data_IF_752665299596
#
_entry.id   IF_752665299596
#
_cell.length_a   1.000
_cell.length_b   1.000
_cell.length_c   1.000
_cell.angle_alpha   90.00
_cell.angle_beta   90.00
_cell.angle_gamma   90.00
#
_symmetry.space_group_name_H-M   'P 1'
#
loop_
_entity.id
_entity.type
_entity.pdbx_description
1 polymer ?
#
# COMPACT_ATOMS: atom_id res chain seq x y z
N UNK A 1 30.59 -8.27 3.36
CA UNK A 1 29.69 -8.43 4.09
C UNK A 1 29.68 -9.40 5.15
N UNK A 2 29.24 -8.91 6.49
CA UNK A 2 28.89 -9.52 8.07
C UNK A 2 28.11 -10.90 7.70
N UNK A 3 28.31 -12.11 7.72
CA UNK A 3 27.44 -13.09 7.83
C UNK A 3 26.56 -13.10 9.48
N UNK A 4 25.38 -13.58 9.23
CA UNK A 4 24.72 -13.44 10.49
C UNK A 4 23.70 -14.72 10.56
N UNK A 5 23.98 -15.58 12.09
CA UNK A 5 23.60 -16.76 12.38
C UNK A 5 22.06 -16.92 12.48
N UNK A 6 20.92 -16.79 11.82
CA UNK A 6 19.39 -16.92 11.96
C UNK A 6 19.24 -18.25 12.04
N UNK A 7 18.31 -19.27 13.27
CA UNK A 7 17.44 -19.98 12.89
C UNK A 7 16.54 -19.99 12.68
N UNK A 8 15.70 -20.42 11.29
CA UNK A 8 14.05 -20.61 11.60
C UNK A 8 13.44 -22.25 11.72
N UNK A 9 12.31 -22.16 11.77
CA UNK A 9 11.59 -23.18 11.38
C UNK A 9 10.78 -23.13 10.40
N UNK A 10 11.29 -24.64 10.23
CA UNK A 10 10.60 -25.16 8.82
C UNK A 10 9.80 -26.56 9.24
N UNK A 11 8.55 -26.55 8.41
CA UNK A 11 7.65 -28.23 8.46
C UNK A 11 9.13 -29.38 7.79
N UNK A 12 9.02 -30.43 8.71
CA UNK A 12 9.88 -31.34 8.06
C UNK A 12 9.84 -32.24 6.68
N UNK A 13 8.19 -31.50 5.94
CA UNK A 13 8.75 -31.88 4.50
C UNK A 13 9.25 -31.22 3.62
N UNK A 14 8.66 -29.87 3.68
CA UNK A 14 9.79 -28.84 3.21
C UNK A 14 11.07 -28.82 3.27
N UNK A 15 11.77 -28.66 5.06
CA UNK A 15 13.12 -28.89 4.62
C UNK A 15 14.03 -30.37 4.30
N UNK A 16 13.42 -31.31 4.32
CA UNK A 16 13.47 -32.68 2.99
C UNK A 16 13.38 -32.73 1.58
N UNK A 17 12.68 -31.73 1.25
CA UNK A 17 12.61 -31.55 -0.35
C UNK A 17 13.73 -30.00 -0.29
N UNK A 18 13.95 -29.48 0.36
CA UNK A 18 15.31 -28.37 0.00
C UNK A 18 16.58 -29.06 0.33
N UNK A 19 16.40 -30.16 1.26
CA UNK A 19 17.85 -31.23 1.53
C UNK A 19 17.72 -31.95 0.11
N UNK A 20 16.84 -32.18 -0.63
CA UNK A 20 16.97 -33.12 -1.85
C UNK A 20 17.29 -31.91 -3.19
N UNK A 21 16.88 -31.21 -3.10
CA UNK A 21 17.28 -30.08 -3.90
C UNK A 21 18.61 -29.38 -4.11
N UNK A 22 19.49 -28.91 -3.02
CA UNK A 22 20.33 -29.08 -2.36
C UNK A 22 21.33 -30.13 -3.19
N UNK A 23 21.23 -31.29 -2.90
CA UNK A 23 22.01 -32.25 -3.20
C UNK A 23 21.86 -32.31 -4.49
N UNK A 24 21.20 -32.60 -5.19
CA UNK A 24 20.89 -33.03 -6.63
C UNK A 24 21.82 -31.24 -7.03
N UNK A 25 21.57 -29.93 -6.78
CA UNK A 25 22.20 -28.97 -7.05
C UNK A 25 24.13 -29.02 -7.06
N UNK A 26 24.14 -29.56 -5.85
CA UNK A 26 25.43 -29.67 -5.60
C UNK A 26 25.81 -28.48 -4.39
N UNK A 27 24.92 -27.89 -3.96
CA UNK A 27 24.91 -26.96 -2.97
C UNK A 27 24.59 -27.19 -1.28
N UNK A 28 24.68 -26.16 -0.51
CA UNK A 28 23.97 -26.22 0.92
C UNK A 28 22.66 -26.40 0.88
N UNK A 29 21.99 -26.24 1.72
CA UNK A 29 20.76 -25.59 2.33
C UNK A 29 20.68 -24.37 2.48
N UNK A 30 21.29 -23.59 3.36
CA UNK A 30 21.65 -22.49 3.04
C UNK A 30 22.33 -21.47 2.56
N UNK A 31 22.77 -22.35 1.21
CA UNK A 31 23.00 -21.13 0.05
C UNK A 31 21.86 -21.21 -0.96
N UNK A 32 21.11 -22.25 -1.03
CA UNK A 32 19.61 -21.99 -1.29
C UNK A 32 18.52 -21.24 -0.66
N UNK A 33 18.65 -21.25 0.77
CA UNK A 33 17.77 -20.14 1.70
C UNK A 33 17.90 -18.88 1.38
N UNK A 34 19.30 -18.63 1.37
CA UNK A 34 20.08 -17.00 1.44
C UNK A 34 19.95 -16.63 -0.34
N UNK A 35 19.89 -17.23 -1.08
CA UNK A 35 19.18 -17.31 -2.76
C UNK A 35 18.04 -16.85 -2.42
N UNK A 36 17.06 -17.40 -2.37
CA UNK A 36 15.33 -17.75 -2.25
C UNK A 36 15.16 -16.14 -1.24
N UNK A 37 16.23 -16.17 0.30
CA UNK A 37 15.28 -14.98 0.73
C UNK A 37 16.01 -13.54 -0.44
N UNK A 38 17.13 -13.77 -1.14
CA UNK A 38 17.43 -12.52 -1.63
C UNK A 38 16.23 -12.48 -2.51
N UNK A 39 16.05 -13.18 -3.42
CA UNK A 39 15.14 -13.19 -4.69
C UNK A 39 13.85 -12.65 -3.88
N UNK A 40 12.97 -13.05 -2.90
CA UNK A 40 11.85 -13.10 -2.36
C UNK A 40 11.69 -11.36 -2.13
N UNK A 41 13.22 -11.23 -1.32
CA UNK A 41 13.17 -9.69 -0.77
C UNK A 41 13.18 -8.46 -2.43
N UNK A 42 13.64 -9.13 -3.48
CA UNK A 42 13.98 -8.12 -4.51
C UNK A 42 12.52 -7.98 -4.98
N UNK A 43 11.85 -8.98 -4.96
CA UNK A 43 10.84 -9.46 -5.61
C UNK A 43 9.40 -8.39 -4.68
N UNK A 44 9.92 -8.74 -3.44
CA UNK A 44 9.03 -8.31 -2.59
C UNK A 44 9.06 -6.72 -2.31
N UNK A 45 10.13 -6.18 -2.32
CA UNK A 45 10.68 -4.76 -2.07
C UNK A 45 10.27 -4.07 -3.72
N UNK A 46 9.92 -4.78 -4.65
CA UNK A 46 9.40 -3.98 -5.55
C UNK A 46 9.92 -2.47 -6.00
N UNK A 47 11.07 -2.62 -6.34
CA UNK A 47 12.35 -1.59 -6.45
C UNK A 47 11.41 -0.36 -6.65
N UNK A 48 10.62 0.55 -5.56
CA UNK A 48 9.69 1.52 -5.87
C UNK A 48 10.95 3.47 -6.14
N UNK A 49 11.54 2.94 -7.25
CA UNK A 49 12.24 3.81 -8.19
C UNK A 49 11.32 4.95 -8.10
N UNK A 50 11.40 6.08 -7.65
CA UNK A 50 10.49 7.63 -8.30
C UNK A 50 10.41 7.03 -9.91
N UNK A 51 8.96 7.00 -10.81
CA UNK A 51 8.70 6.49 -11.75
C UNK A 51 9.45 7.18 -12.22
N UNK A 52 9.74 9.10 -12.04
CA UNK A 52 11.02 9.44 -12.56
C UNK A 52 11.47 10.38 -11.44
N UNK A 53 13.15 11.09 -11.62
CA UNK A 53 13.48 11.88 -11.14
C UNK A 53 13.47 13.47 -11.95
N UNK A 54 12.70 14.27 -11.37
CA UNK A 54 13.40 15.50 -12.71
C UNK A 54 12.42 15.44 -14.13
N UNK A 55 11.31 15.26 -13.53
CA UNK A 55 9.95 14.79 -14.66
C UNK A 55 9.28 16.42 -15.14
N UNK A 56 9.55 16.97 -13.83
CA UNK A 56 8.70 18.50 -14.25
C UNK A 56 10.23 19.21 -13.56
N UNK A 57 9.97 20.91 -14.12
CA UNK A 57 10.87 21.52 -13.78
C UNK A 57 9.71 22.73 -13.19
N UNK A 58 9.45 23.17 -12.74
CA UNK A 58 8.36 24.28 -12.06
C UNK A 58 8.63 25.70 -12.90
N UNK A 59 9.95 26.01 -13.20
CA UNK A 59 10.97 26.89 -13.09
C UNK A 59 10.85 28.27 -12.09
N UNK A 60 10.48 27.66 -10.81
CA UNK A 60 10.37 28.45 -9.76
C UNK A 60 11.10 27.69 -8.16
N UNK A 61 11.98 28.62 -7.88
CA UNK A 61 13.19 27.77 -7.38
C UNK A 61 12.30 28.24 -5.91
N UNK A 62 10.62 28.36 -5.45
CA UNK A 62 10.43 28.28 -3.77
C UNK A 62 8.93 27.58 -4.59
N UNK A 63 8.71 26.88 -4.96
CA UNK A 63 7.66 26.05 -5.63
C UNK A 63 7.38 25.25 -4.38
N UNK A 64 8.61 24.48 -4.08
CA UNK A 64 8.17 23.30 -2.45
C UNK A 64 8.28 23.91 -1.92
N UNK A 65 8.43 25.71 -1.09
CA UNK A 65 8.08 25.54 0.16
C UNK A 65 7.14 26.47 0.27
N UNK A 66 6.24 26.69 -1.35
CA UNK A 66 4.91 27.43 -1.31
C UNK A 66 3.76 26.06 -1.63
N UNK A 67 4.13 24.70 -1.03
CA UNK A 67 2.95 23.78 -1.57
C UNK A 67 1.72 23.86 -1.01
N UNK A 68 1.36 24.23 0.06
CA UNK A 68 0.44 25.10 0.91
C UNK A 68 -0.77 25.83 0.20
N UNK A 69 0.17 27.37 -0.30
CA UNK A 69 -0.54 27.92 -0.98
C UNK A 69 -1.31 27.30 -3.04
N UNK A 70 -0.49 26.64 -2.94
CA UNK A 70 -0.82 26.30 -4.37
C UNK A 70 -2.20 24.98 -4.52
N UNK A 71 -2.41 24.88 -3.09
CA UNK A 71 -3.43 23.56 -2.21
C UNK A 71 -4.73 24.28 -1.83
N UNK A 72 -4.57 25.72 -1.68
CA UNK A 72 -5.80 26.41 -1.53
C UNK A 72 -6.83 25.84 -2.39
N UNK A 73 -7.54 26.15 -1.69
CA UNK A 73 -9.84 25.39 -2.35
C UNK A 73 -9.41 24.03 -2.76
N UNK A 74 -8.23 23.56 -2.56
CA UNK A 74 -8.41 21.79 -3.14
C UNK A 74 -9.12 21.17 -2.07
N UNK A 75 -9.86 20.29 -2.24
CA UNK A 75 -11.31 19.81 -2.00
C UNK A 75 -12.80 20.33 -1.64
N UNK A 76 -11.97 21.60 -1.55
CA UNK A 76 -13.92 22.20 -1.37
C UNK A 76 -14.86 22.14 -1.98
N UNK A 77 -15.52 21.38 -1.75
CA UNK A 77 -16.90 21.61 -2.66
C UNK A 77 -17.48 22.69 -2.64
N UNK A 78 -17.67 23.78 -3.09
CA UNK A 78 -18.66 25.06 -3.41
C UNK A 78 -19.90 23.57 -3.26
N UNK A 79 -21.04 23.79 -1.93
CA UNK A 79 -21.67 23.03 -1.68
C UNK A 79 -22.83 24.22 -2.12
N UNK A 80 -23.22 25.10 -3.07
CA UNK A 80 -24.50 25.97 -3.14
C UNK A 80 -25.44 25.20 -2.60
N UNK A 81 -25.75 24.62 -1.41
CA UNK A 81 -26.64 24.60 -0.05
C UNK A 81 -28.20 25.97 -0.50
N UNK A 82 -28.97 26.11 -1.26
CA UNK A 82 -29.71 27.03 -1.21
C UNK A 82 -30.22 26.85 0.17
N UNK A 83 -30.65 28.08 1.15
CA UNK A 83 -30.87 28.20 2.22
C UNK A 83 -32.44 27.66 2.55
N UNK A 84 -32.58 27.10 1.96
CA UNK A 84 -34.28 26.65 2.58
C UNK A 84 -34.16 25.13 2.04
N UNK A 85 -34.07 24.31 3.56
CA UNK A 85 -34.20 22.83 3.40
C UNK A 85 -33.49 22.50 4.71
N UNK A 86 -33.32 22.74 5.82
CA UNK A 86 -33.53 21.91 7.25
C UNK A 86 -35.16 21.42 7.29
N UNK A 87 -35.53 20.33 7.33
CA UNK A 87 -34.94 19.21 8.47
C UNK A 87 -34.62 18.11 8.38
N UNK A 88 -34.15 17.20 9.03
CA UNK A 88 -33.71 15.89 9.69
C UNK A 88 -35.20 15.79 10.81
N UNK A 89 -36.20 16.12 9.93
CA UNK A 89 -37.25 15.50 11.37
C UNK A 89 -38.03 14.18 10.84
N UNK A 90 -36.98 13.64 10.13
CA UNK A 90 -37.83 12.14 9.81
C UNK A 90 -37.30 11.08 10.36
N UNK A 91 -37.65 11.43 11.94
CA UNK A 91 -37.28 10.06 12.46
C UNK A 91 -38.35 8.90 12.18
N UNK A 92 -37.71 7.88 11.74
CA UNK A 92 -38.44 6.80 11.33
C UNK A 92 -39.44 6.26 12.26
N UNK A 93 -40.63 6.26 12.22
CA UNK A 93 -41.76 5.53 13.60
C UNK A 93 -41.40 3.81 13.09
N UNK A 94 -41.01 3.54 14.57
CA UNK A 94 -40.87 2.19 14.82
C UNK A 94 -41.43 0.91 13.67
N UNK A 95 -42.69 1.06 12.79
CA UNK A 95 -43.04 0.36 11.81
C UNK A 95 -43.20 1.02 10.57
N UNK A 96 -42.03 0.45 9.61
CA UNK A 96 -41.78 0.99 7.97
C UNK A 96 -43.05 0.97 7.03
N UNK A 97 -43.96 1.73 6.83
CA UNK A 97 -44.78 2.10 6.16
C UNK A 97 -44.53 3.43 5.32
N UNK A 98 -44.00 3.25 4.40
CA UNK A 98 -44.79 4.43 3.31
C UNK A 98 -45.59 4.99 3.22
N UNK A 99 -46.54 5.83 3.24
CA UNK A 99 -47.84 6.37 3.05
C UNK A 99 -47.60 7.13 1.91
N UNK A 100 -47.76 6.67 0.26
CA UNK A 100 -47.85 7.13 -0.95
C UNK A 100 -49.45 8.12 -0.88
N UNK A 101 -49.19 9.75 -1.15
CA UNK A 101 -49.79 10.78 -1.85
C UNK A 101 -50.42 10.49 -2.86
N UNK A 102 -51.82 10.68 -2.71
CA UNK A 102 -53.45 10.55 -3.95
C UNK A 102 -52.99 11.62 -5.09
#
# INVERSE_FOLDING_TARGET
MKKIKTTVYLNAGDYRKLRSLATEEGRTAAELVREAVAEYAERATGRLWPRSIGIADSGDPHFAENCEGYLDGFGEEEIDYPPERLPGTDTPDAIGRRRMPE
#
